data_IF_191530712785
#
_entry.id   IF_191530712785
#
_cell.length_a   1.000
_cell.length_b   1.000
_cell.length_c   1.000
_cell.angle_alpha   90.00
_cell.angle_beta   90.00
_cell.angle_gamma   90.00
#
_symmetry.space_group_name_H-M   'P 1'
#
loop_
_entity.id
_entity.type
_entity.pdbx_description
1 polymer ?
#
# COMPACT_ATOMS: atom_id res chain seq x y z
N UNK A 1 26.61 4.72 -5.56
CA UNK A 1 25.06 4.80 -4.79
C UNK A 1 24.80 3.17 -4.66
N UNK A 2 24.61 2.97 -3.72
CA UNK A 2 24.87 1.26 -3.39
C UNK A 2 23.63 1.50 -3.08
N UNK A 3 22.28 0.73 -3.80
CA UNK A 3 21.40 0.31 -3.98
C UNK A 3 21.17 -0.22 -2.62
N UNK A 4 19.96 0.41 -1.56
CA UNK A 4 19.77 -0.30 -0.24
C UNK A 4 18.66 -1.61 -0.59
N UNK A 5 19.33 -2.63 0.02
CA UNK A 5 18.31 -4.05 0.11
C UNK A 5 16.85 -3.83 0.21
N UNK A 6 16.48 -3.85 -1.31
CA UNK A 6 14.90 -3.98 -0.86
C UNK A 6 14.44 -5.07 0.22
N UNK A 7 13.81 -4.11 0.96
CA UNK A 7 13.21 -5.14 2.30
C UNK A 7 12.23 -6.21 1.42
N UNK A 8 12.11 -7.43 2.06
CA UNK A 8 11.77 -9.02 1.56
C UNK A 8 10.18 -8.46 1.06
N UNK A 9 9.55 -9.50 0.43
CA UNK A 9 8.03 -8.93 -0.12
C UNK A 9 7.52 -9.80 1.07
N UNK A 10 7.03 -9.01 2.34
CA UNK A 10 6.59 -9.94 3.42
C UNK A 10 5.64 -8.86 3.58
N UNK A 11 4.29 -9.43 3.34
CA UNK A 11 2.90 -8.88 3.94
C UNK A 11 2.33 -9.13 5.33
N UNK A 12 2.10 -8.04 6.24
CA UNK A 12 1.82 -8.23 7.12
C UNK A 12 0.24 -8.25 7.58
N UNK A 13 -0.44 -8.83 8.29
CA UNK A 13 -1.74 -8.44 8.50
C UNK A 13 -2.31 -8.49 9.87
N UNK A 14 -2.81 -7.64 10.41
CA UNK A 14 -3.13 -7.13 11.86
C UNK A 14 -4.51 -6.05 12.42
N UNK A 15 -5.64 -6.53 13.05
CA UNK A 15 -6.71 -5.36 13.16
C UNK A 15 -5.87 -3.79 13.57
N UNK A 16 -6.02 -2.78 12.65
CA UNK A 16 -5.88 -1.24 13.09
C UNK A 16 -6.63 -1.21 14.56
N UNK A 17 -5.16 -1.08 15.51
CA UNK A 17 -5.80 -0.91 16.95
C UNK A 17 -6.22 1.39 16.93
N UNK A 18 -5.67 1.68 16.09
CA UNK A 18 -6.63 2.92 15.85
C UNK A 18 -6.80 3.56 14.04
N UNK A 19 -7.60 4.75 13.60
CA UNK A 19 -7.99 4.90 12.69
C UNK A 19 -6.27 5.38 12.26
N UNK A 20 -6.30 5.52 11.11
CA UNK A 20 -4.78 5.66 9.96
C UNK A 20 -3.44 5.06 10.83
N UNK A 21 -3.60 3.80 11.54
CA UNK A 21 -2.94 3.27 11.97
C UNK A 21 -1.62 2.49 10.83
N UNK A 22 -0.61 3.09 10.64
CA UNK A 22 0.22 2.76 9.69
C UNK A 22 1.41 2.60 10.50
N UNK A 23 2.85 1.73 10.25
CA UNK A 23 3.99 1.65 10.79
C UNK A 23 4.59 2.41 10.10
N UNK A 24 5.71 3.29 10.92
CA UNK A 24 6.57 4.07 10.10
C UNK A 24 7.61 3.30 8.86
N UNK A 25 7.70 3.77 7.49
CA UNK A 25 8.21 3.16 6.86
C UNK A 25 7.56 2.12 6.04
N UNK A 26 6.29 1.94 5.80
CA UNK A 26 4.86 0.88 5.36
C UNK A 26 4.13 1.67 4.99
N UNK A 27 4.05 0.76 3.59
CA UNK A 27 2.58 1.29 2.80
C UNK A 27 1.19 0.02 3.74
N UNK A 28 0.45 0.72 3.95
CA UNK A 28 -1.14 0.24 4.85
C UNK A 28 -2.34 0.14 3.73
N UNK A 29 -3.15 -1.22 3.74
CA UNK A 29 -4.11 -1.22 2.95
C UNK A 29 -5.19 -1.50 4.42
N UNK A 30 -6.42 -1.03 3.68
CA UNK A 30 -6.87 -1.01 5.46
C UNK A 30 -8.02 -1.62 4.51
N UNK A 31 -9.43 -2.64 5.26
CA UNK A 31 -10.79 -3.21 4.78
C UNK A 31 -12.17 -2.13 5.18
N UNK A 32 -11.70 -1.35 5.65
CA UNK A 32 -12.92 -0.20 5.53
C UNK A 32 -12.13 1.29 5.34
N UNK A 33 -13.46 1.90 4.91
CA UNK A 33 -13.20 3.43 4.16
C UNK A 33 -12.51 4.34 5.72
N UNK A 34 -11.42 5.41 5.76
CA UNK A 34 -11.01 6.20 6.22
C UNK A 34 -9.52 5.76 7.42
N UNK A 35 -9.33 4.17 6.72
CA UNK A 35 -8.33 4.10 7.26
C UNK A 35 -8.83 3.10 8.90
N UNK A 36 -9.69 2.56 9.31
CA UNK A 36 -10.15 1.42 9.77
C UNK A 36 -10.30 0.20 9.58
N UNK A 37 -10.57 -0.98 10.46
CA UNK A 37 -10.45 -2.07 10.33
C UNK A 37 -9.81 -3.09 10.20
N UNK A 38 -9.65 -3.93 9.39
CA UNK A 38 -8.23 -5.47 9.21
C UNK A 38 -7.10 -4.24 8.39
N UNK A 39 -5.98 -4.57 8.37
CA UNK A 39 -5.05 -3.59 8.28
C UNK A 39 -4.06 -4.64 7.19
N UNK A 40 -3.54 -4.64 6.14
CA UNK A 40 -2.85 -5.44 5.85
C UNK A 40 -1.18 -4.33 5.36
N UNK A 41 -0.08 -4.43 5.54
CA UNK A 41 0.68 -4.09 5.39
C UNK A 41 2.34 -4.18 4.81
N UNK A 42 3.21 -3.73 3.92
CA UNK A 42 4.68 -3.89 3.97
C UNK A 42 5.29 -2.66 4.12
N UNK A 43 6.52 -3.33 4.15
CA UNK A 43 8.00 -2.36 4.26
C UNK A 43 8.51 -2.59 2.96
N UNK A 44 8.33 -3.19 2.05
CA UNK A 44 9.23 -3.49 0.16
C UNK A 44 8.13 -3.44 -0.61
N UNK A 45 8.90 -4.03 -1.59
CA UNK A 45 7.84 -4.55 -3.00
C UNK A 45 7.01 -5.28 -2.71
N UNK A 46 6.60 -5.89 -3.09
CA UNK A 46 5.20 -7.05 -3.22
C UNK A 46 4.79 -7.49 -4.68
N UNK A 47 5.38 -8.19 -5.13
CA UNK A 47 4.93 -8.82 -6.78
C UNK A 47 3.66 -9.63 -6.92
N UNK A 48 3.12 -10.30 -5.65
CA UNK A 48 2.07 -10.81 -5.84
C UNK A 48 1.38 -10.76 -3.85
N UNK A 49 0.22 -9.61 -4.18
CA UNK A 49 0.14 -9.40 -2.71
C UNK A 49 -1.41 -10.24 -2.78
N UNK A 50 -1.01 -10.52 -1.19
CA UNK A 50 -2.10 -11.12 -0.13
C UNK A 50 -3.17 -10.58 0.04
N UNK A 51 -3.14 -9.46 0.29
CA UNK A 51 -3.84 -8.22 1.24
C UNK A 51 -5.33 -8.00 0.70
N UNK A 52 -5.93 -9.34 -0.53
CA UNK A 52 -7.28 -9.16 -0.97
C UNK A 52 -7.85 -7.99 -1.30
N UNK A 53 -9.23 -7.67 -1.12
CA UNK A 53 -9.86 -6.12 -1.31
C UNK A 53 -9.66 -5.39 -0.03
N UNK A 54 -9.37 -3.95 -0.42
CA UNK A 54 -8.71 -2.80 0.21
C UNK A 54 -9.63 -1.51 0.07
N UNK A 55 -10.26 -0.58 0.63
CA UNK A 55 -11.06 0.16 0.72
C UNK A 55 -9.92 1.30 0.81
N UNK A 56 -8.83 1.29 1.77
CA UNK A 56 -8.64 3.24 1.87
C UNK A 56 -6.98 2.12 2.01
N UNK A 57 -6.26 3.52 2.16
CA UNK A 57 -4.62 3.24 2.00
C UNK A 57 -4.32 3.81 2.88
N UNK A 58 -2.60 3.89 3.01
CA UNK A 58 -2.05 5.27 3.66
C UNK A 58 -0.84 4.37 3.48
N UNK A 59 0.15 5.40 2.52
CA UNK A 59 1.97 5.44 2.62
C UNK A 59 2.27 6.36 3.72
N UNK A 60 2.76 5.36 4.34
CA UNK A 60 3.60 6.21 5.67
C UNK A 60 5.36 5.93 5.73
N UNK A 61 5.52 6.12 4.21
CA UNK A 61 7.23 5.20 3.87
C UNK A 61 7.64 6.39 3.25
N UNK A 62 9.12 5.63 3.37
CA UNK A 62 9.77 6.35 2.58
C UNK A 62 11.11 5.47 2.60
N UNK A 63 11.30 4.06 2.04
CA UNK A 63 12.25 3.11 2.44
C UNK A 63 13.64 3.17 1.53
N UNK A 64 13.50 4.09 0.95
CA UNK A 64 15.15 4.80 0.49
C UNK A 64 15.12 5.60 -0.36
N UNK A 65 16.14 6.71 -0.23
CA UNK A 65 16.49 7.92 -1.20
C UNK A 65 15.93 7.92 -2.31
N UNK A 66 14.76 8.88 -2.64
CA UNK A 66 14.01 9.08 -3.28
C UNK A 66 12.90 7.63 -4.17
N UNK A 67 12.61 7.13 -2.52
CA UNK A 67 11.37 6.01 -2.42
C UNK A 67 10.23 6.25 -1.90
N UNK A 68 9.27 7.39 -2.51
CA UNK A 68 8.57 7.91 -1.09
C UNK A 68 6.86 7.73 -1.99
N UNK A 69 7.19 6.92 -3.38
CA UNK A 69 6.10 7.07 -4.35
C UNK A 69 5.61 5.62 -4.03
N UNK A 70 4.80 5.00 -4.01
CA UNK A 70 4.01 3.93 -4.13
C UNK A 70 3.35 3.23 -5.38
N UNK A 71 3.81 2.64 -6.26
CA UNK A 71 3.07 2.63 -7.97
C UNK A 71 2.34 0.90 -7.28
N UNK A 72 0.92 1.01 -7.21
CA UNK A 72 0.28 -0.04 -6.70
C UNK A 72 -0.59 -0.52 -8.19
N UNK A 73 -0.91 -1.65 -8.16
CA UNK A 73 -1.42 -2.15 -9.29
C UNK A 73 -3.06 -3.12 -8.58
N UNK A 74 -3.99 -2.95 -9.87
CA UNK A 74 -4.95 -3.49 -8.65
C UNK A 74 -6.11 -3.96 -9.66
N UNK A 75 -6.91 -5.04 -9.65
CA UNK A 75 -7.43 -6.38 -10.15
C UNK A 75 -8.63 -5.87 -9.88
N UNK A 76 -9.59 -5.14 -11.01
CA UNK A 76 -11.30 -5.82 -10.37
C UNK A 76 -11.52 -7.55 -11.19
N UNK A 77 -11.70 -7.96 -9.58
CA UNK A 77 -11.97 -9.50 -10.21
C UNK A 77 -10.85 -10.30 -10.38
N UNK A 78 -10.33 -11.18 -9.41
CA UNK A 78 -9.68 -12.10 -9.08
C UNK A 78 -8.87 -12.77 -10.41
N UNK A 79 -7.95 -12.08 -11.48
CA UNK A 79 -7.10 -12.37 -12.40
C UNK A 79 -6.16 -11.58 -13.35
N UNK A 80 -6.51 -10.38 -13.62
CA UNK A 80 -5.76 -9.62 -13.97
C UNK A 80 -5.73 -8.20 -13.73
N UNK A 81 -4.36 -7.57 -13.80
CA UNK A 81 -4.06 -6.32 -13.49
C UNK A 81 -4.75 -5.45 -14.15
N UNK A 82 -5.66 -4.62 -13.90
CA UNK A 82 -7.14 -3.88 -14.53
C UNK A 82 -6.65 -2.30 -14.88
N UNK A 83 -5.75 -1.84 -13.41
CA UNK A 83 -5.03 -0.41 -13.69
C UNK A 83 -4.14 -0.53 -13.01
N UNK A 84 -3.38 0.69 -12.89
CA UNK A 84 -2.37 1.59 -11.88
C UNK A 84 -2.74 2.47 -10.75
N UNK A 85 -2.22 2.76 -9.48
CA UNK A 85 -2.34 4.34 -9.32
C UNK A 85 -1.17 4.71 -8.78
N UNK A 86 -0.94 6.08 -8.38
CA UNK A 86 0.66 6.24 -7.53
C UNK A 86 -0.10 6.47 -6.06
N UNK A 87 0.48 5.94 -4.83
CA UNK A 87 0.22 6.92 -3.68
C UNK A 87 1.70 7.34 -3.31
N UNK A 88 1.36 8.86 -3.02
CA UNK A 88 2.46 9.66 -2.78
C UNK A 88 2.44 9.27 -1.22
N UNK A 89 3.83 10.12 -0.85
CA UNK A 89 4.13 9.65 0.87
C UNK A 89 3.27 10.64 1.57
N UNK A 90 2.93 10.19 2.81
CA UNK A 90 2.74 11.15 3.90
C UNK A 90 1.00 11.44 4.09
N UNK A 91 0.98 12.56 4.98
CA UNK A 91 -0.27 12.39 6.02
C UNK A 91 -1.24 13.30 5.11
N UNK A 92 -0.71 14.47 4.32
CA UNK A 92 -2.00 15.12 3.03
C UNK A 92 -2.16 14.41 2.14
N UNK A 93 -1.21 13.75 0.97
CA UNK A 93 -1.17 12.99 -0.19
C UNK A 93 -1.61 11.77 -0.02
N UNK A 94 -1.10 10.94 0.92
CA UNK A 94 -0.50 9.34 1.05
C UNK A 94 -1.55 8.92 1.48
N UNK A 95 -2.85 8.94 1.84
CA UNK A 95 -3.71 8.33 2.54
C UNK A 95 -5.15 9.25 1.60
N UNK A 96 -6.02 7.91 1.11
CA UNK A 96 -7.60 7.93 0.89
C UNK A 96 -8.28 6.81 1.09
N UNK A 97 -9.38 7.25 0.69
CA UNK A 97 -10.25 6.20 0.45
C UNK A 97 -10.65 5.54 -1.18
N UNK A 98 -10.73 4.75 -1.68
CA UNK A 98 -10.77 4.46 -3.16
C UNK A 98 -12.53 4.02 -3.41
N UNK A 99 -13.46 4.47 -2.72
CA UNK A 99 -15.04 4.53 -2.87
C UNK A 99 -15.43 3.11 -2.97
N UNK A 100 -16.44 3.06 -3.51
CA UNK A 100 -17.30 1.70 -3.33
C UNK A 100 -17.00 0.73 -2.63
N UNK A 101 -17.21 -0.43 -3.47
CA UNK A 101 -16.31 -2.20 -2.74
C UNK A 101 -15.02 -2.10 -2.91
N UNK A 102 -14.02 -0.80 -3.15
CA UNK A 102 -12.58 -1.14 -2.63
C UNK A 102 -12.56 -1.69 -4.13
N UNK A 103 -10.90 -2.24 -4.29
CA UNK A 103 -10.46 -3.21 -5.05
C UNK A 103 -9.82 -3.84 -4.40
N UNK A 104 -8.92 -5.45 -5.19
CA UNK A 104 -7.79 -5.76 -4.89
C UNK A 104 -6.47 -5.71 -5.09
N UNK A 105 -5.99 -5.48 -3.57
CA UNK A 105 -4.44 -5.25 -3.74
C UNK A 105 -3.79 -6.58 -4.75
N UNK A 106 -3.31 -5.98 -6.17
CA UNK A 106 -2.51 -7.04 -6.77
C UNK A 106 -0.83 -7.23 -6.68
N UNK A 107 -0.40 -6.15 -6.52
CA UNK A 107 0.98 -6.12 -6.52
C UNK A 107 1.39 -4.34 -6.08
N UNK A 108 2.46 -3.87 -5.96
CA UNK A 108 2.79 -2.76 -5.54
C UNK A 108 4.30 -2.71 -5.85
N UNK A 109 4.96 -1.56 -5.82
CA UNK A 109 6.47 -1.69 -5.93
C UNK A 109 6.41 0.00 -5.31
N UNK A 110 7.97 0.67 -4.69
CA UNK A 110 8.36 1.49 -4.46
C UNK A 110 9.14 2.47 -5.26
N UNK A 111 8.98 3.40 -5.28
CA UNK A 111 9.91 4.11 -5.76
C UNK A 111 9.64 5.69 -6.21
N UNK A 112 10.79 6.29 -6.70
CA UNK A 112 10.66 8.00 -6.93
C UNK A 112 9.57 8.81 -6.96
N UNK A 113 9.11 9.06 -8.74
CA UNK A 113 8.03 9.79 -9.20
C UNK A 113 7.06 8.05 -10.01
N UNK A 114 5.87 8.54 -10.05
CA UNK A 114 4.68 7.38 -10.62
C UNK A 114 4.63 8.17 -12.27
#
# INVERSE_FOLDING_TARGET
>A
MLASPAKAATEYKTQAPSQWWCPYGAVCFYDRDNGLGNVCYSYGDVPVSSCSNRRSYFNNGAPCNNCDHVRLYWQLNYGTAVGWTCLHYGWTEGRGNWGGEGFHVGSYRWGGEC
#
